data_IF_975927959368
#
_entry.id   IF_975927959368
#
_cell.length_a   1.000
_cell.length_b   1.000
_cell.length_c   1.000
_cell.angle_alpha   90.00
_cell.angle_beta   90.00
_cell.angle_gamma   90.00
#
_symmetry.space_group_name_H-M   'P 1'
#
loop_
_entity.id
_entity.type
_entity.pdbx_description
1 polymer ?
#
# COMPACT_ATOMS: atom_id res chain seq x y z
N UNK A 1 -22.82 54.38 50.87
CA UNK A 1 -23.81 53.51 50.86
C UNK A 1 -23.11 51.89 49.98
N UNK A 2 -23.09 50.98 51.03
CA UNK A 2 -22.85 49.70 50.38
C UNK A 2 -21.37 49.82 49.59
N UNK A 3 -20.36 48.75 49.92
CA UNK A 3 -19.63 47.52 50.12
C UNK A 3 -20.04 46.54 49.00
N UNK A 4 -18.95 45.79 48.82
CA UNK A 4 -18.30 44.79 48.24
C UNK A 4 -19.05 43.13 48.97
N UNK A 5 -19.09 42.25 48.78
CA UNK A 5 -17.92 41.41 47.96
C UNK A 5 -18.46 40.09 47.20
N UNK A 6 -17.52 39.69 46.45
CA UNK A 6 -17.65 38.69 44.87
C UNK A 6 -18.04 37.33 46.02
N UNK A 7 -18.61 35.99 45.02
CA UNK A 7 -18.41 34.74 45.17
C UNK A 7 -17.76 34.47 43.66
N UNK A 8 -16.62 33.53 43.42
CA UNK A 8 -16.15 32.80 44.19
C UNK A 8 -16.32 31.14 43.33
N UNK A 9 -15.42 30.24 42.49
CA UNK A 9 -15.07 28.81 42.29
C UNK A 9 -16.05 28.53 41.02
N UNK A 10 -15.18 27.84 40.38
CA UNK A 10 -15.74 26.35 39.72
C UNK A 10 -15.19 26.83 38.00
N UNK A 11 -14.66 27.18 37.17
CA UNK A 11 -14.45 25.26 37.26
C UNK A 11 -12.77 25.56 36.36
N UNK A 12 -11.90 24.83 37.11
CA UNK A 12 -10.96 24.13 36.52
C UNK A 12 -11.61 22.58 35.89
N UNK A 13 -11.12 23.16 34.49
CA UNK A 13 -11.04 22.32 33.09
C UNK A 13 -9.85 21.47 33.19
N UNK A 14 -9.67 20.45 33.92
CA UNK A 14 -8.60 19.55 33.84
C UNK A 14 -9.18 18.75 32.41
N UNK A 15 -8.26 19.28 31.43
CA UNK A 15 -8.36 18.18 30.33
C UNK A 15 -7.11 17.30 30.45
N UNK A 16 -8.15 16.22 31.17
CA UNK A 16 -7.06 15.19 31.05
C UNK A 16 -7.08 14.77 29.83
N UNK A 17 -6.16 14.96 28.45
CA UNK A 17 -5.75 14.52 27.34
C UNK A 17 -5.34 13.20 27.80
N UNK A 18 -5.61 11.83 28.26
CA UNK A 18 -5.42 10.17 27.91
C UNK A 18 -5.47 10.32 26.11
N UNK A 19 -4.21 10.50 25.86
CA UNK A 19 -3.35 9.96 24.72
C UNK A 19 -3.40 8.74 25.06
N UNK A 20 -4.30 7.95 25.15
CA UNK A 20 -4.33 6.55 24.50
C UNK A 20 -3.14 6.38 22.64
N UNK A 21 -2.05 6.12 23.47
CA UNK A 21 -1.14 5.70 22.33
C UNK A 21 -1.98 4.46 22.32
N UNK A 22 -2.82 3.89 21.77
CA UNK A 22 -3.16 2.60 21.17
C UNK A 22 -2.11 2.66 20.53
N UNK A 23 -1.27 1.95 19.82
CA UNK A 23 -0.36 1.21 19.65
C UNK A 23 -0.97 0.45 18.45
N UNK A 24 -1.03 1.31 17.12
CA UNK A 24 -1.40 1.05 16.07
C UNK A 24 -0.22 0.09 15.04
N UNK A 25 -0.44 -0.75 15.75
CA UNK A 25 0.55 -2.48 14.71
C UNK A 25 -0.51 -2.28 13.29
N UNK A 26 0.09 -1.21 12.29
CA UNK A 26 0.20 -1.67 11.47
C UNK A 26 0.06 -3.08 10.81
N UNK A 27 0.13 -3.85 10.71
CA UNK A 27 0.12 -5.10 10.63
C UNK A 27 -0.01 -5.43 9.38
N UNK A 28 1.31 -5.20 8.46
CA UNK A 28 1.44 -5.17 7.10
C UNK A 28 0.91 -6.53 6.59
N UNK A 29 0.57 -6.78 5.29
CA UNK A 29 -0.27 -8.11 4.67
C UNK A 29 1.01 -8.92 4.42
N UNK A 30 1.08 -9.78 5.65
CA UNK A 30 1.58 -11.00 5.45
C UNK A 30 1.50 -12.05 4.11
N UNK A 31 0.51 -11.82 3.59
CA UNK A 31 -0.05 -12.60 2.82
C UNK A 31 0.91 -11.97 1.08
N UNK A 32 1.25 -10.80 1.17
CA UNK A 32 2.09 -10.32 0.23
C UNK A 32 3.13 -10.29 0.13
N UNK A 33 3.51 -10.31 1.36
CA UNK A 33 5.19 -9.80 2.32
C UNK A 33 5.30 -7.97 1.92
N UNK A 34 4.02 -6.91 2.78
CA UNK A 34 3.83 -6.39 2.37
C UNK A 34 3.55 -5.33 3.86
N UNK A 35 4.53 -3.94 3.91
CA UNK A 35 4.19 -3.47 5.41
C UNK A 35 2.97 -2.49 5.23
N UNK A 36 2.59 -2.24 4.05
CA UNK A 36 0.79 -1.92 4.45
C UNK A 36 0.20 -2.76 4.12
N UNK A 37 -1.51 -2.47 4.69
CA UNK A 37 -2.54 -3.01 5.02
C UNK A 37 -2.93 -4.05 3.74
N UNK A 38 -3.59 -5.04 4.21
CA UNK A 38 -4.13 -5.77 3.31
C UNK A 38 -4.98 -5.09 1.93
N UNK A 39 -6.16 -4.46 2.51
CA UNK A 39 -6.96 -3.60 2.09
C UNK A 39 -6.39 -2.35 1.77
N UNK A 40 -5.66 -2.05 1.91
CA UNK A 40 -4.83 -1.10 0.58
C UNK A 40 -3.58 -1.60 -0.46
N UNK A 41 -3.06 -3.04 0.01
CA UNK A 41 -2.49 -3.13 -1.00
C UNK A 41 -3.24 -4.00 -2.57
N UNK A 42 -4.39 -4.71 -1.78
CA UNK A 42 -5.54 -5.19 -2.62
C UNK A 42 -6.14 -4.22 -3.33
N UNK A 43 -6.64 -2.86 -2.94
CA UNK A 43 -7.67 -2.18 -3.51
C UNK A 43 -7.40 -0.97 -3.65
N UNK A 44 -6.22 -0.25 -3.12
CA UNK A 44 -5.90 1.38 -3.11
C UNK A 44 -4.63 1.97 -3.70
N UNK A 45 -3.82 0.65 -3.17
CA UNK A 45 -2.14 0.98 -3.63
C UNK A 45 -2.30 1.03 -5.48
N UNK A 46 -1.26 2.04 -5.80
CA UNK A 46 -1.23 2.11 -7.45
C UNK A 46 0.53 1.21 -7.55
N UNK A 47 -0.19 0.79 -8.60
CA UNK A 47 0.74 -0.28 -9.10
C UNK A 47 1.59 -0.06 -10.61
N UNK A 48 2.65 -0.06 -11.18
CA UNK A 48 3.40 -0.43 -12.24
C UNK A 48 2.95 -1.81 -12.79
N UNK A 49 2.65 -2.03 -13.56
CA UNK A 49 2.70 -3.57 -14.37
C UNK A 49 4.07 -3.50 -15.03
N UNK A 50 5.08 -4.77 -14.62
CA UNK A 50 5.97 -5.21 -15.28
C UNK A 50 6.01 -6.67 -15.70
N UNK A 51 6.25 -7.21 -16.80
CA UNK A 51 7.19 -7.92 -17.44
C UNK A 51 8.17 -8.11 -17.39
N UNK A 52 8.82 -9.92 -17.07
CA UNK A 52 9.93 -10.27 -16.76
C UNK A 52 10.10 -11.03 -18.08
N UNK A 53 10.80 -11.01 -19.24
CA UNK A 53 10.85 -11.56 -20.51
C UNK A 53 11.79 -12.94 -20.37
N UNK A 54 12.92 -12.73 -20.10
CA UNK A 54 14.09 -13.87 -19.52
C UNK A 54 14.36 -14.14 -18.52
N UNK A 55 13.51 -14.84 -17.65
CA UNK A 55 13.34 -15.09 -15.84
C UNK A 55 14.44 -15.90 -15.80
N UNK A 56 14.97 -16.73 -16.71
CA UNK A 56 16.11 -18.16 -16.89
C UNK A 56 17.39 -17.24 -16.76
N UNK A 57 17.44 -16.15 -17.32
CA UNK A 57 18.99 -15.63 -17.53
C UNK A 57 19.20 -14.71 -16.20
N UNK A 58 18.05 -14.17 -15.39
CA UNK A 58 18.40 -13.70 -14.18
C UNK A 58 18.34 -12.15 -14.01
N UNK A 59 18.71 -11.55 -15.90
CA UNK A 59 18.90 -10.29 -15.68
C UNK A 59 17.82 -9.38 -15.42
N UNK A 60 17.91 -8.43 -15.13
CA UNK A 60 16.95 -7.66 -14.38
C UNK A 60 16.42 -6.82 -15.48
N UNK A 61 17.65 -5.99 -16.05
CA UNK A 61 17.42 -5.22 -17.29
C UNK A 61 16.52 -5.21 -18.25
N UNK A 62 16.14 -6.26 -18.44
CA UNK A 62 15.07 -7.20 -19.54
C UNK A 62 13.73 -6.53 -19.25
N UNK A 63 13.13 -6.58 -17.78
CA UNK A 63 11.94 -6.33 -17.67
C UNK A 63 11.35 -4.97 -18.21
N UNK A 64 10.16 -4.90 -18.51
CA UNK A 64 9.65 -3.69 -19.08
C UNK A 64 8.49 -3.22 -18.90
N UNK A 65 7.93 -1.98 -18.41
CA UNK A 65 6.59 -1.57 -17.86
C UNK A 65 5.31 -1.83 -19.04
N UNK A 66 4.51 -3.11 -18.41
CA UNK A 66 3.49 -3.16 -19.68
C UNK A 66 1.78 -2.24 -19.16
N UNK A 67 1.99 -1.48 -17.94
CA UNK A 67 0.60 -0.93 -17.58
C UNK A 67 1.02 -0.39 -16.16
N UNK A 68 -0.43 0.57 -15.45
CA UNK A 68 -0.60 0.49 -14.34
C UNK A 68 -2.24 0.07 -13.88
N UNK A 69 -2.40 -0.30 -12.57
CA UNK A 69 -3.50 -0.71 -11.62
C UNK A 69 -3.49 0.15 -10.63
N UNK A 70 -4.85 -0.04 -10.56
CA UNK A 70 -5.21 0.48 -9.10
C UNK A 70 -5.70 -1.24 -8.30
N UNK A 71 -4.87 -1.82 -7.10
CA UNK A 71 -5.19 -2.49 -6.71
C UNK A 71 -3.94 -4.01 -7.35
N UNK A 72 -4.01 -4.92 -6.14
CA UNK A 72 -3.24 -6.18 -6.85
C UNK A 72 -4.16 -7.00 -8.11
N UNK A 73 -5.30 -6.77 -7.61
CA UNK A 73 -6.44 -7.47 -8.09
C UNK A 73 -6.41 -7.03 -9.98
N UNK A 74 -6.40 -5.97 -10.07
CA UNK A 74 -6.19 -5.41 -11.14
C UNK A 74 -4.94 -6.19 -11.96
N UNK A 75 -4.10 -5.49 -11.17
CA UNK A 75 -2.57 -6.14 -11.67
C UNK A 75 -2.15 -6.69 -12.33
N UNK A 76 -2.75 -7.85 -11.77
CA UNK A 76 -3.09 -9.42 -12.03
C UNK A 76 -4.04 -9.66 -13.29
N UNK A 77 -4.58 -9.03 -13.40
CA UNK A 77 -5.60 -8.81 -14.58
C UNK A 77 -4.68 -8.32 -15.79
N UNK A 78 -4.11 -7.08 -15.52
CA UNK A 78 -3.25 -6.94 -16.28
C UNK A 78 -1.87 -7.79 -17.51
N UNK A 79 -1.61 -8.33 -16.19
CA UNK A 79 -0.96 -9.47 -15.95
C UNK A 79 -0.77 -10.17 -17.34
N UNK A 80 -2.28 -10.64 -16.90
CA UNK A 80 -3.04 -11.84 -17.66
C UNK A 80 -3.20 -11.63 -19.19
N UNK A 81 -3.54 -10.52 -19.17
CA UNK A 81 -4.55 -10.21 -20.77
C UNK A 81 -2.82 -9.56 -21.23
N UNK A 82 -1.75 -9.31 -20.72
CA UNK A 82 -0.57 -9.14 -21.37
C UNK A 82 0.01 -10.74 -21.94
N UNK A 83 0.22 -11.36 -21.28
CA UNK A 83 0.54 -13.12 -21.87
C UNK A 83 -0.03 -13.32 -22.55
N UNK A 84 -1.72 -13.41 -22.43
CA UNK A 84 -2.30 -13.86 -24.15
C UNK A 84 -2.44 -12.84 -24.64
N UNK A 85 -2.01 -11.25 -24.87
CA UNK A 85 -1.94 -10.68 -26.01
C UNK A 85 -0.16 -11.03 -27.12
N UNK A 86 0.51 -11.56 -25.78
CA UNK A 86 2.03 -11.91 -27.09
C UNK A 86 1.97 -13.74 -26.96
N UNK A 87 1.02 -13.86 -26.61
CA UNK A 87 1.28 -15.61 -26.79
C UNK A 87 1.78 -16.33 -25.55
N UNK A 88 2.15 -16.03 -24.54
CA UNK A 88 3.09 -16.88 -23.54
C UNK A 88 2.63 -17.17 -22.67
N UNK A 89 2.78 -17.82 -22.48
CA UNK A 89 2.76 -18.86 -20.86
C UNK A 89 2.33 -17.68 -19.56
N UNK A 90 1.43 -17.68 -18.60
CA UNK A 90 1.34 -16.73 -17.13
C UNK A 90 2.39 -17.39 -16.20
N UNK A 91 2.97 -16.87 -15.87
CA UNK A 91 4.47 -17.30 -14.72
C UNK A 91 4.35 -16.31 -13.72
N UNK A 92 3.58 -16.51 -12.65
CA UNK A 92 4.44 -15.78 -11.21
C UNK A 92 5.71 -14.69 -11.33
N UNK A 93 6.99 -15.72 -11.71
CA UNK A 93 8.05 -15.54 -12.08
C UNK A 93 8.46 -14.16 -13.27
N UNK A 94 7.47 -13.78 -13.92
CA UNK A 94 7.79 -13.24 -15.35
C UNK A 94 6.84 -11.92 -15.16
N UNK A 95 6.19 -12.10 -14.08
CA UNK A 95 5.31 -10.66 -13.81
C UNK A 95 5.73 -9.88 -12.57
N UNK A 96 5.43 -8.78 -12.76
CA UNK A 96 5.61 -8.00 -11.10
C UNK A 96 4.63 -6.63 -10.91
N UNK A 97 3.95 -6.58 -9.85
CA UNK A 97 3.10 -5.35 -9.46
C UNK A 97 4.36 -5.04 -8.40
N UNK A 98 4.70 -3.72 -9.10
CA UNK A 98 5.61 -2.49 -8.03
C UNK A 98 4.41 -1.71 -8.09
N UNK A 99 4.77 -1.65 -6.71
CA UNK A 99 3.74 -0.50 -5.59
C UNK A 99 4.50 0.78 -5.76
N UNK A 100 3.81 2.07 -6.48
CA UNK A 100 4.29 3.30 -5.80
C UNK A 100 3.44 3.79 -5.13
N UNK A 101 4.21 4.64 -4.36
CA UNK A 101 3.84 5.67 -3.54
C UNK A 101 4.26 7.11 -3.77
N UNK A 102 3.91 8.14 -4.34
CA UNK A 102 4.45 9.63 -4.67
C UNK A 102 5.64 9.14 -5.18
N UNK A 103 5.41 9.28 -6.28
CA UNK A 103 6.06 8.88 -7.69
C UNK A 103 7.22 7.87 -7.26
N UNK A 104 7.74 6.78 -6.24
CA UNK A 104 8.60 6.30 -6.12
C UNK A 104 8.28 4.94 -6.41
N UNK A 105 8.61 3.85 -6.89
CA UNK A 105 8.53 2.42 -6.35
C UNK A 105 9.24 1.99 -4.59
N UNK A 106 8.10 1.07 -4.22
CA UNK A 106 8.27 0.88 -3.04
C UNK A 106 8.15 -0.94 -2.69
N UNK A 107 7.53 -1.59 -3.33
CA UNK A 107 7.28 -3.01 -2.69
C UNK A 107 7.51 -3.88 -4.52
N UNK A 108 7.91 -4.69 -4.43
CA UNK A 108 7.64 -5.65 -5.90
C UNK A 108 6.92 -6.78 -5.26
N UNK A 109 6.03 -7.00 -5.96
CA UNK A 109 5.28 -8.23 -5.82
C UNK A 109 4.88 -9.37 -6.94
N UNK A 110 5.53 -10.21 -6.61
CA UNK A 110 5.20 -11.64 -7.69
C UNK A 110 3.96 -12.48 -6.81
N UNK A 111 3.70 -12.67 -5.91
CA UNK A 111 2.64 -13.32 -5.67
C UNK A 111 1.35 -12.52 -5.84
N UNK A 112 0.78 -12.90 -7.03
CA UNK A 112 -0.81 -12.56 -7.56
C UNK A 112 -2.07 -13.51 -7.75
#
# INVERSE_FOLDING_TARGET
MQSAPAPALHSIFVAVAILLLSGCGMMGCEKYASNYSCGYVENKADYEVWYWKNVADDNEEDNVPIGHAVGLRMCRENALAHAEAIRDEFTERSYICVLMDDGRRMEKHRLL
#
